data_IF_420148112003
#
_entry.id   IF_420148112003
#
_cell.length_a   1.000
_cell.length_b   1.000
_cell.length_c   1.000
_cell.angle_alpha   90.00
_cell.angle_beta   90.00
_cell.angle_gamma   90.00
#
_symmetry.space_group_name_H-M   'P 1'
#
loop_
_entity.id
_entity.type
_entity.pdbx_description
1 polymer ?
#
# COMPACT_ATOMS: atom_id res chain seq x y z
N UNK A 1 7.74 -15.45 8.33
CA UNK A 1 7.50 -16.26 6.80
C UNK A 1 6.60 -15.97 6.32
N UNK A 2 6.77 -15.27 5.18
CA UNK A 2 5.93 -15.00 4.27
C UNK A 2 4.78 -16.23 3.85
N UNK A 3 3.37 -15.50 3.50
CA UNK A 3 2.17 -16.31 2.70
C UNK A 3 1.46 -16.22 1.84
N UNK A 4 0.90 -16.75 0.89
CA UNK A 4 0.07 -16.06 0.30
C UNK A 4 -1.78 -16.99 0.34
N UNK A 5 -2.43 -16.53 0.20
CA UNK A 5 -3.99 -17.58 0.89
C UNK A 5 -5.02 -17.10 -0.01
N UNK A 6 -5.18 -17.89 -1.42
CA UNK A 6 -6.28 -17.76 -1.82
C UNK A 6 -7.42 -18.33 -1.19
N UNK A 7 -8.56 -17.66 -1.38
CA UNK A 7 -9.82 -17.98 -1.01
C UNK A 7 -11.35 -17.43 -1.34
N UNK A 8 -11.82 -18.26 -1.72
CA UNK A 8 -13.37 -17.29 -2.40
C UNK A 8 -13.58 -16.47 -1.51
N UNK A 9 -14.80 -15.61 -2.03
CA UNK A 9 -15.49 -14.66 -1.33
C UNK A 9 -16.19 -15.67 -0.06
N UNK A 10 -16.53 -14.93 0.88
CA UNK A 10 -17.51 -15.59 2.64
C UNK A 10 -16.26 -16.52 2.49
N UNK A 11 -14.92 -16.63 2.53
CA UNK A 11 -14.15 -18.04 3.25
C UNK A 11 -13.71 -17.55 4.58
N UNK A 12 -14.32 -16.00 4.95
CA UNK A 12 -13.83 -15.38 6.07
C UNK A 12 -12.21 -15.10 5.95
N UNK A 13 -11.56 -14.66 5.10
CA UNK A 13 -10.54 -14.23 4.84
C UNK A 13 -9.87 -12.87 5.94
N UNK A 14 -11.07 -12.17 5.84
CA UNK A 14 -10.61 -10.92 6.85
C UNK A 14 -10.61 -11.59 8.52
N UNK A 15 -12.04 -12.43 8.71
CA UNK A 15 -11.55 -12.98 9.90
C UNK A 15 -10.19 -13.91 10.37
N UNK A 16 -9.25 -14.30 9.28
CA UNK A 16 -8.16 -15.14 9.35
C UNK A 16 -7.27 -14.06 9.31
N UNK A 17 -7.13 -13.03 8.96
CA UNK A 17 -5.97 -12.08 8.83
C UNK A 17 -6.14 -11.09 10.53
N UNK A 18 -7.78 -10.78 10.62
CA UNK A 18 -7.37 -10.65 12.52
C UNK A 18 -7.32 -11.42 13.44
N UNK A 19 -7.39 -13.04 13.38
CA UNK A 19 -6.95 -13.76 14.12
C UNK A 19 -5.86 -14.25 14.17
N UNK A 20 -4.92 -14.18 12.84
CA UNK A 20 -3.62 -13.93 12.88
C UNK A 20 -2.94 -12.82 13.37
N UNK A 21 -3.62 -11.51 13.32
CA UNK A 21 -3.18 -10.34 13.73
C UNK A 21 -3.24 -10.58 15.56
N UNK A 22 -4.16 -11.05 15.94
CA UNK A 22 -4.23 -11.05 17.50
C UNK A 22 -3.21 -12.16 18.21
N UNK A 23 -2.56 -12.84 17.03
CA UNK A 23 -1.09 -13.95 17.69
C UNK A 23 0.11 -13.19 18.02
N UNK A 24 0.20 -11.96 17.19
CA UNK A 24 1.15 -11.59 16.99
C UNK A 24 1.46 -10.07 18.24
N UNK A 25 2.39 -10.37 18.92
CA UNK A 25 3.17 -9.00 19.69
C UNK A 25 3.73 -7.95 18.91
N UNK A 26 4.45 -7.93 18.03
CA UNK A 26 4.98 -7.13 17.28
C UNK A 26 4.67 -6.38 16.50
N UNK A 27 4.68 -4.72 15.65
CA UNK A 27 3.88 -4.31 15.30
C UNK A 27 3.21 -4.91 13.68
N UNK A 28 2.15 -5.26 13.58
CA UNK A 28 1.15 -5.31 12.55
C UNK A 28 0.91 -4.07 11.69
N UNK A 29 1.03 -4.53 10.28
CA UNK A 29 -0.19 -3.47 9.46
C UNK A 29 -1.10 -4.42 8.58
N UNK A 30 -2.29 -3.99 8.65
CA UNK A 30 -3.12 -4.68 7.88
C UNK A 30 -3.39 -3.33 6.67
N UNK A 31 -3.45 -3.55 5.50
CA UNK A 31 -3.49 -2.67 4.45
C UNK A 31 -4.27 -3.32 3.45
N UNK A 32 -5.36 -2.47 2.93
CA UNK A 32 -6.24 -3.22 1.61
C UNK A 32 -6.95 -2.00 0.95
N UNK A 33 -7.79 -2.22 -0.34
CA UNK A 33 -7.11 -0.78 -1.32
C UNK A 33 -8.61 0.20 -1.00
N UNK A 34 -9.46 -0.04 -0.34
CA UNK A 34 -10.94 0.57 0.09
C UNK A 34 -11.17 0.63 1.46
N UNK A 35 -11.74 2.29 1.69
CA UNK A 35 -12.27 2.50 3.19
C UNK A 35 -13.58 1.59 3.57
N UNK A 36 -14.14 1.21 2.93
CA UNK A 36 -15.16 0.21 3.10
C UNK A 36 -14.50 -1.52 3.37
N UNK A 37 -13.29 -1.41 2.80
CA UNK A 37 -12.96 -2.81 3.08
C UNK A 37 -11.85 -2.80 4.84
N UNK A 38 -11.63 -1.29 4.79
CA UNK A 38 -10.95 -0.97 6.12
C UNK A 38 -11.44 -0.63 7.17
N UNK A 39 -12.77 -0.58 6.97
CA UNK A 39 -14.38 -0.43 8.08
C UNK A 39 -14.52 -1.49 8.75
N UNK A 40 -14.58 -2.62 7.33
CA UNK A 40 -14.95 -3.84 7.84
C UNK A 40 -13.73 -4.85 8.49
N UNK A 41 -12.48 -4.53 8.29
CA UNK A 41 -11.63 -5.15 8.86
C UNK A 41 -11.57 -4.68 10.57
N UNK A 42 -11.73 -3.35 10.61
CA UNK A 42 -12.09 -2.78 12.24
C UNK A 42 -13.17 -3.46 12.86
N UNK A 43 -14.63 -3.49 12.16
CA UNK A 43 -15.53 -3.86 12.62
C UNK A 43 -15.30 -5.50 13.06
N UNK A 44 -14.56 -6.54 12.31
CA UNK A 44 -14.07 -7.46 12.60
C UNK A 44 -13.51 -7.29 13.97
N UNK A 45 -12.15 -6.29 14.08
CA UNK A 45 -11.51 -6.79 15.69
C UNK A 45 -12.67 -6.21 16.44
N UNK A 46 -13.46 -5.53 16.37
CA UNK A 46 -14.27 -5.27 17.40
C UNK A 46 -15.61 -6.61 17.77
N UNK A 47 -15.54 -7.13 16.65
CA UNK A 47 -16.39 -8.36 16.74
C UNK A 47 -15.50 -9.59 17.88
N UNK A 48 -14.46 -9.55 17.09
CA UNK A 48 -13.65 -10.63 17.80
C UNK A 48 -13.19 -11.03 19.47
N UNK A 49 -12.51 -9.41 19.52
CA UNK A 49 -11.59 -8.90 20.42
C UNK A 49 -12.29 -7.58 21.12
N UNK A 50 -13.20 -7.17 20.69
CA UNK A 50 -13.73 -6.35 21.40
C UNK A 50 -12.63 -4.41 21.79
N UNK A 51 -11.53 -4.97 20.83
CA UNK A 51 -10.65 -3.69 20.57
C UNK A 51 -9.75 -4.10 19.63
N UNK A 52 -9.42 -2.99 19.12
CA UNK A 52 -7.95 -3.37 18.11
C UNK A 52 -6.72 -2.98 18.84
N UNK A 53 -5.76 -3.63 19.34
CA UNK A 53 -4.62 -3.97 20.00
C UNK A 53 -3.83 -2.47 19.50
N UNK A 54 -3.23 -2.02 20.47
CA UNK A 54 -2.41 -1.11 20.45
C UNK A 54 -0.95 -1.27 18.76
N UNK A 55 -0.70 -2.21 19.08
CA UNK A 55 0.73 -3.13 17.88
C UNK A 55 -0.24 -3.16 15.93
N UNK A 56 -1.64 -2.97 16.75
CA UNK A 56 -2.07 -3.05 15.14
C UNK A 56 -2.27 -1.81 14.33
N UNK A 57 -1.88 -1.63 13.13
CA UNK A 57 -2.19 -0.37 12.30
C UNK A 57 -3.02 -0.87 11.50
N UNK A 58 -4.47 -0.36 10.98
CA UNK A 58 -5.26 -0.54 10.18
C UNK A 58 -5.54 0.71 9.22
N UNK A 59 -4.96 0.46 8.09
CA UNK A 59 -4.93 1.76 6.92
C UNK A 59 -5.23 1.37 5.50
N UNK A 60 -6.00 2.42 5.00
CA UNK A 60 -5.72 1.67 2.96
C UNK A 60 -4.77 2.18 2.75
N UNK A 61 -4.48 1.36 1.33
CA UNK A 61 -3.21 1.53 0.83
C UNK A 61 -2.55 3.19 0.03
N UNK A 62 -3.51 3.19 -0.31
CA UNK A 62 -3.11 4.98 -0.86
C UNK A 62 -2.12 6.15 0.92
N UNK A 63 -3.29 5.90 2.10
CA UNK A 63 -2.44 5.99 2.73
C UNK A 63 -1.65 5.71 3.26
N UNK A 64 -1.40 4.25 3.63
CA UNK A 64 0.05 3.97 3.78
C UNK A 64 1.14 4.21 2.92
N UNK A 65 1.33 4.48 1.38
CA UNK A 65 1.97 4.89 0.75
C UNK A 65 2.03 6.14 0.32
N UNK A 66 1.58 7.31 1.07
CA UNK A 66 1.76 8.61 1.06
C UNK A 66 2.01 8.87 2.87
N UNK A 67 1.99 8.64 3.60
CA UNK A 67 2.04 8.53 5.06
C UNK A 67 3.32 7.76 5.60
N UNK A 68 3.80 6.76 4.89
CA UNK A 68 4.71 5.71 5.19
C UNK A 68 6.13 5.77 4.00
N UNK A 69 5.52 6.31 2.56
CA UNK A 69 6.58 6.00 1.75
C UNK A 69 7.23 7.34 0.78
N UNK A 70 5.99 8.11 0.66
CA UNK A 70 6.20 9.29 0.37
C UNK A 70 6.54 10.54 1.12
N UNK A 71 5.79 10.71 1.96
CA UNK A 71 5.87 12.19 2.84
C UNK A 71 7.52 12.11 3.37
N UNK A 72 7.99 11.25 4.24
CA UNK A 72 9.35 11.06 5.12
C UNK A 72 10.33 11.51 3.42
N UNK A 73 10.00 10.86 2.70
CA UNK A 73 11.44 11.25 1.55
C UNK A 73 11.12 12.12 0.69
N UNK A 74 9.75 12.59 0.11
CA UNK A 74 9.23 13.84 -0.83
C UNK A 74 10.75 14.48 -1.09
N UNK A 75 11.34 15.17 0.03
CA UNK A 75 11.96 16.12 -0.49
C UNK A 75 13.78 15.52 -1.40
N UNK A 76 13.76 14.49 -1.53
CA UNK A 76 14.50 13.69 -2.59
C UNK A 76 14.08 13.79 -3.75
N UNK A 77 12.78 14.05 -4.34
CA UNK A 77 12.02 14.23 -5.44
C UNK A 77 11.12 15.80 -5.53
N UNK A 78 10.59 16.13 -4.69
CA UNK A 78 9.01 16.96 -4.38
C UNK A 78 9.73 18.18 -3.43
N UNK A 79 9.62 19.42 -4.11
CA UNK A 79 10.33 20.83 -3.42
C UNK A 79 8.39 21.14 -2.59
N UNK A 80 7.65 21.02 -2.77
CA UNK A 80 6.86 21.34 -2.05
C UNK A 80 5.60 20.24 -1.38
N UNK A 81 5.00 20.25 -0.19
CA UNK A 81 4.46 19.02 0.71
C UNK A 81 3.63 18.54 -0.17
N UNK A 82 3.52 17.29 0.16
CA UNK A 82 2.69 17.02 -0.66
C UNK A 82 1.35 16.76 0.52
N UNK A 83 0.11 16.94 -0.20
CA UNK A 83 -1.26 17.31 0.93
C UNK A 83 -2.01 15.94 0.61
N UNK A 84 -2.47 14.75 -0.71
CA UNK A 84 -2.94 14.55 -0.67
C UNK A 84 -2.87 13.57 -2.36
N UNK A 85 -3.82 12.95 -2.56
CA UNK A 85 -4.51 12.38 -4.11
C UNK A 85 -5.16 13.07 -4.93
N UNK A 86 -4.86 12.95 -6.10
CA UNK A 86 -5.91 13.39 -7.49
C UNK A 86 -6.25 12.25 -8.15
N UNK A 87 -7.50 11.44 -7.90
CA UNK A 87 -7.74 10.81 -8.65
C UNK A 87 -7.74 10.96 -9.85
N UNK A 88 -6.87 10.42 -11.05
CA UNK A 88 -6.97 10.25 -12.49
C UNK A 88 -7.78 9.12 -12.84
N UNK A 89 -8.35 9.21 -13.94
CA UNK A 89 -9.18 8.27 -14.78
C UNK A 89 -8.64 8.25 -15.91
N UNK A 90 -7.68 8.92 -16.91
CA UNK A 90 -6.76 9.09 -17.38
C UNK A 90 -5.47 9.16 -17.20
N UNK A 91 -4.24 8.18 -18.08
CA UNK A 91 -3.10 8.56 -17.74
C UNK A 91 -2.88 10.16 -18.63
N UNK A 92 -2.32 11.49 -18.43
CA UNK A 92 -1.67 12.50 -19.52
C UNK A 92 -0.55 11.43 -19.85
N UNK A 93 -0.20 10.96 -21.49
CA UNK A 93 0.66 10.96 -22.09
C UNK A 93 2.10 11.70 -21.78
N UNK A 94 1.65 13.09 -21.67
CA UNK A 94 2.74 13.75 -21.62
C UNK A 94 3.31 14.38 -20.65
N UNK A 95 2.87 14.12 -19.35
CA UNK A 95 3.48 13.31 -17.95
C UNK A 95 4.02 12.21 -18.20
N UNK A 96 3.27 11.11 -18.66
CA UNK A 96 4.22 9.63 -19.20
C UNK A 96 5.39 9.81 -19.28
N UNK A 97 5.39 10.51 -20.58
CA UNK A 97 6.87 10.75 -20.89
C UNK A 97 7.84 11.65 -20.48
N UNK A 98 7.31 11.87 -19.11
CA UNK A 98 8.54 12.82 -18.08
C UNK A 98 9.88 11.91 -18.02
N UNK A 99 10.90 12.13 -17.26
CA UNK A 99 12.00 11.18 -16.88
C UNK A 99 11.02 11.28 -15.60
N UNK A 100 11.63 9.90 -14.51
CA UNK A 100 11.48 9.84 -13.28
C UNK A 100 12.17 11.11 -12.72
N UNK A 101 13.09 11.51 -12.82
CA UNK A 101 13.85 12.29 -11.98
C UNK A 101 12.83 13.73 -12.07
N UNK A 102 11.66 14.24 -12.63
CA UNK A 102 10.69 14.95 -12.83
C UNK A 102 9.95 15.24 -11.78
N UNK A 103 9.54 16.22 -10.73
CA UNK A 103 8.35 16.06 -10.07
C UNK A 103 7.09 15.96 -10.24
N UNK A 104 6.92 16.98 -11.64
CA UNK A 104 5.52 16.85 -12.49
C UNK A 104 4.97 15.93 -13.06
N UNK A 105 5.72 14.81 -13.22
CA UNK A 105 5.29 13.42 -13.19
C UNK A 105 4.24 12.74 -12.20
N UNK A 106 4.80 13.30 -10.98
CA UNK A 106 4.06 12.69 -9.71
C UNK A 106 3.36 13.39 -8.95
N UNK A 107 3.05 14.71 -9.21
CA UNK A 107 2.42 16.05 -8.26
C UNK A 107 1.87 16.52 -8.98
N UNK A 108 0.62 17.44 -8.80
CA UNK A 108 0.12 18.55 -9.50
C UNK A 108 0.93 19.57 -8.47
N UNK A 109 0.94 20.90 -9.06
CA UNK A 109 1.33 22.22 -8.41
C UNK A 109 0.75 22.62 -7.56
N UNK A 110 -0.49 21.92 -7.04
CA UNK A 110 -0.91 21.90 -5.26
C UNK A 110 -0.33 21.11 -4.59
N UNK A 111 0.43 20.22 -5.05
CA UNK A 111 1.29 18.86 -3.97
C UNK A 111 0.33 17.73 -4.10
N UNK A 112 -0.78 17.30 -4.95
CA UNK A 112 -1.41 16.37 -4.80
C UNK A 112 -0.89 15.28 -5.68
N UNK A 113 -0.65 14.10 -5.02
CA UNK A 113 -0.17 12.81 -5.97
C UNK A 113 -1.34 11.98 -7.25
N UNK A 114 -0.78 11.98 -8.19
CA UNK A 114 -1.77 11.37 -9.36
C UNK A 114 -1.76 10.00 -9.05
N UNK A 115 -3.35 9.60 -8.90
CA UNK A 115 -3.38 8.20 -8.44
C UNK A 115 -3.16 6.99 -8.75
N UNK A 116 -2.53 7.47 -10.42
CA UNK A 116 -1.62 6.07 -11.23
C UNK A 116 -0.70 6.38 -11.61
N UNK A 117 0.46 7.31 -10.49
CA UNK A 117 1.54 7.34 -10.07
C UNK A 117 2.08 7.13 -8.16
N UNK A 118 1.12 6.67 -7.78
CA UNK A 118 1.12 7.11 -6.31
C UNK A 118 1.83 5.43 -5.70
N UNK A 119 2.29 4.62 -6.35
CA UNK A 119 3.33 3.79 -5.74
C UNK A 119 4.13 3.34 -6.77
N UNK A 120 4.15 4.32 -7.80
CA UNK A 120 5.50 4.31 -8.88
C UNK A 120 5.98 5.22 -7.46
N UNK A 121 5.91 6.64 -7.05
CA UNK A 121 6.81 7.26 -6.52
C UNK A 121 7.09 6.96 -5.34
N UNK A 122 6.82 5.75 -4.40
CA UNK A 122 7.89 5.12 -3.27
C UNK A 122 8.86 4.12 -3.59
N UNK A 123 8.47 3.79 -4.72
CA UNK A 123 9.94 2.98 -5.50
C UNK A 123 10.96 4.20 -5.94
N UNK A 124 10.50 5.29 -6.41
CA UNK A 124 11.60 6.08 -6.97
C UNK A 124 12.60 6.69 -5.85
N UNK A 125 11.25 7.23 -4.64
CA UNK A 125 12.45 7.77 -3.83
C UNK A 125 12.77 6.69 -3.04
N UNK A 126 12.66 5.71 -3.20
CA UNK A 126 13.43 4.47 -2.22
C UNK A 126 14.79 4.54 -2.89
N UNK A 127 14.99 4.06 -4.67
CA UNK A 127 16.50 4.49 -5.24
C UNK A 127 16.89 5.37 -5.72
N UNK A 128 16.51 6.95 -4.83
CA UNK A 128 17.27 8.44 -4.38
C UNK A 128 17.48 8.04 -3.04
N UNK A 129 17.38 7.60 -2.27
CA UNK A 129 17.27 7.83 -0.84
C UNK A 129 17.89 6.55 -0.63
N UNK A 130 18.57 5.65 -1.77
CA UNK A 130 19.40 4.22 -1.26
C UNK A 130 18.83 3.51 -0.52
N UNK A 131 17.62 2.78 -0.48
CA UNK A 131 16.61 2.45 -0.29
C UNK A 131 15.92 2.50 1.41
N UNK A 132 16.36 3.82 1.62
CA UNK A 132 15.61 3.88 3.19
C UNK A 132 14.16 4.01 3.32
N UNK A 133 13.08 4.39 2.00
CA UNK A 133 11.96 3.84 2.14
C UNK A 133 11.35 2.95 3.00
N UNK A 134 11.47 1.73 2.20
CA UNK A 134 10.77 0.23 2.40
C UNK A 134 11.92 -0.53 3.97
N UNK A 135 12.83 0.37 3.67
CA UNK A 135 13.91 0.01 5.36
C UNK A 135 12.89 0.85 6.53
N UNK A 136 12.58 1.61 6.12
CA UNK A 136 11.84 2.37 7.51
C UNK A 136 10.89 1.86 7.43
N UNK A 137 9.68 1.42 6.54
CA UNK A 137 8.73 1.08 6.84
C UNK A 137 8.40 -0.48 7.69
N UNK A 138 9.51 -1.72 7.25
CA UNK A 138 10.27 -2.40 7.85
C UNK A 138 10.70 -2.87 9.32
N UNK A 139 11.04 -0.88 9.69
CA UNK A 139 11.17 -0.98 11.03
C UNK A 139 10.44 -0.12 11.91
N UNK A 140 9.06 -0.08 11.29
CA UNK A 140 7.96 0.65 12.09
C UNK A 140 7.05 -0.77 11.80
N UNK A 141 7.00 -1.29 11.07
CA UNK A 141 5.83 -2.72 10.57
C UNK A 141 6.99 -4.15 10.33
N UNK A 142 6.64 -5.19 11.98
CA UNK A 142 7.49 -6.05 11.42
C UNK A 142 6.44 -7.06 9.99
N UNK A 143 5.20 -7.13 10.67
CA UNK A 143 4.24 -7.80 9.81
C UNK A 143 3.26 -6.93 8.98
N UNK A 144 3.22 -6.90 7.54
CA UNK A 144 2.41 -6.35 6.60
C UNK A 144 1.50 -7.75 6.02
N UNK A 145 -0.12 -7.27 6.50
CA UNK A 145 -1.15 -7.89 5.65
C UNK A 145 -1.53 -6.94 4.99
N UNK A 146 -2.04 -8.18 3.80
CA UNK A 146 -2.58 -7.25 2.62
C UNK A 146 -3.93 -7.79 2.42
N UNK A 147 -5.19 -7.54 2.46
CA UNK A 147 -6.37 -7.77 1.97
C UNK A 147 -6.60 -7.62 1.09
N UNK A 148 -7.69 -8.26 -0.16
CA UNK A 148 -7.95 -8.27 -1.57
C UNK A 148 -7.20 -8.20 -2.29
N UNK A 149 -5.61 -8.98 -2.56
CA UNK A 149 -4.56 -8.51 -3.24
C UNK A 149 -4.81 -8.92 -4.65
N UNK A 150 -5.99 -9.21 -5.05
CA UNK A 150 -6.42 -9.16 -6.05
C UNK A 150 -6.32 -7.89 -7.05
N UNK A 151 -6.41 -6.37 -6.11
CA UNK A 151 -6.56 -5.52 -6.79
C UNK A 151 -5.78 -4.50 -7.28
N UNK A 152 -4.70 -5.32 -6.74
CA UNK A 152 -3.07 -4.92 -6.77
C UNK A 152 -2.76 -5.45 -7.47
N UNK A 153 -2.06 -3.50 -8.71
CA UNK A 153 -1.47 -4.07 -10.38
C UNK A 153 -0.44 -3.49 -10.27
N UNK A 154 0.59 -3.62 -11.17
CA UNK A 154 1.74 -2.81 -11.46
C UNK A 154 2.50 -2.78 -10.55
N UNK A 155 2.57 -1.27 -10.43
CA UNK A 155 3.82 -0.36 -9.34
C UNK A 155 3.31 -1.40 -7.54
N UNK A 156 2.00 -1.06 -7.80
CA UNK A 156 1.77 -1.77 -6.30
C UNK A 156 2.01 -3.18 -5.87
N UNK A 157 2.11 -4.54 -6.77
CA UNK A 157 3.29 -5.28 -6.73
C UNK A 157 4.90 -5.34 -6.62
N UNK A 158 5.27 -4.23 -6.93
CA UNK A 158 6.31 -3.54 -7.03
C UNK A 158 6.60 -3.11 -5.31
N UNK A 159 5.93 -2.61 -4.70
CA UNK A 159 6.06 -2.19 -3.52
C UNK A 159 5.51 -3.23 -2.98
N UNK A 160 4.67 -4.51 -2.59
CA UNK A 160 4.98 -5.53 -2.22
C UNK A 160 5.71 -6.45 -2.21
N UNK A 161 6.69 -6.28 -3.27
CA UNK A 161 8.33 -7.18 -3.50
C UNK A 161 9.04 -5.98 -2.62
N UNK A 162 9.31 -5.05 -3.13
CA UNK A 162 10.10 -4.29 -2.30
C UNK A 162 10.06 -4.29 -0.67
N UNK A 163 8.63 -4.87 -0.22
CA UNK A 163 8.66 -4.77 1.58
C UNK A 163 8.79 -5.91 2.25
N UNK A 164 8.41 -7.25 1.08
CA UNK A 164 9.27 -8.50 1.40
C UNK A 164 10.64 -8.62 1.43
N UNK A 165 11.66 -7.92 0.43
CA UNK A 165 13.14 -8.21 0.07
C UNK A 165 13.69 -7.21 0.99
N UNK A 166 13.08 -6.43 1.82
CA UNK A 166 13.67 -5.61 2.99
C UNK A 166 12.88 -6.38 4.33
N UNK A 167 12.74 -7.72 4.45
CA UNK A 167 11.97 -8.17 5.65
C UNK A 167 11.27 -8.30 6.39
N UNK A 168 9.87 -7.64 5.63
CA UNK A 168 8.72 -7.72 5.96
C UNK A 168 7.92 -9.36 6.21
N UNK A 169 7.56 -9.70 7.30
CA UNK A 169 6.68 -10.63 7.38
C UNK A 169 5.30 -10.91 6.74
N UNK A 170 5.03 -11.38 4.96
CA UNK A 170 4.16 -10.60 4.54
C UNK A 170 2.79 -11.68 4.59
N UNK A 171 1.66 -11.15 5.02
CA UNK A 171 0.42 -11.92 4.64
C UNK A 171 -0.78 -11.89 3.44
N UNK A 172 -0.52 -11.69 2.60
CA UNK A 172 -1.31 -11.31 1.20
C UNK A 172 -2.63 -12.50 1.37
N UNK A 173 -3.81 -11.99 1.21
CA UNK A 173 -5.15 -12.87 0.80
C UNK A 173 -6.21 -12.25 0.07
N UNK A 174 -6.59 -12.80 -0.77
CA UNK A 174 -7.33 -12.10 -2.21
C UNK A 174 -7.90 -13.56 -2.72
N UNK A 175 -9.18 -13.29 -3.85
CA UNK A 175 -9.83 -13.97 -4.67
C UNK A 175 -9.98 -14.06 -5.74
N UNK A 176 -8.53 -14.17 -6.63
CA UNK A 176 -8.23 -14.00 -8.26
C UNK A 176 -9.61 -14.29 -9.19
N UNK A 177 -10.82 -14.43 -8.37
CA UNK A 177 -12.08 -14.88 -9.07
C UNK A 177 -12.59 -13.19 -9.39
N UNK A 178 -12.30 -12.54 -8.59
CA UNK A 178 -12.95 -11.11 -8.09
C UNK A 178 -12.29 -9.81 -8.50
N UNK A 179 -11.47 -9.81 -9.54
CA UNK A 179 -10.46 -8.45 -10.33
C UNK A 179 -11.20 -7.90 -10.47
N UNK A 180 -11.29 -6.44 -10.12
CA UNK A 180 -12.49 -5.38 -10.37
C UNK A 180 -11.66 -4.35 -10.76
N UNK A 181 -10.66 -3.92 -10.31
CA UNK A 181 -9.83 -2.78 -10.78
C UNK A 181 -8.91 -3.22 -11.57
N UNK A 182 -8.44 -2.42 -12.60
CA UNK A 182 -7.69 -1.64 -13.38
C UNK A 182 -7.27 -0.64 -13.43
N UNK A 183 -6.30 0.01 -12.47
CA UNK A 183 -5.96 1.02 -11.82
C UNK A 183 -4.69 1.98 -12.33
N UNK A 184 -4.16 0.72 -13.08
CA UNK A 184 -2.71 1.13 -13.78
C UNK A 184 -2.40 0.87 -15.54
N UNK A 185 -2.19 2.26 -16.15
CA UNK A 185 -2.20 2.07 -17.55
C UNK A 185 -0.53 2.12 -17.82
N UNK A 186 0.55 1.75 -17.10
CA UNK A 186 1.75 1.43 -17.14
C UNK A 186 1.96 -0.07 -16.64
N UNK A 187 2.09 -1.34 -17.69
CA UNK A 187 1.90 -2.81 -16.79
C UNK A 187 3.37 -2.95 -16.78
N UNK A 188 3.76 -3.31 -15.38
CA UNK A 188 5.21 -3.50 -15.43
C UNK A 188 5.35 -5.40 -15.29
N UNK A 189 3.98 -5.55 -15.29
CA UNK A 189 4.15 -7.10 -15.26
C UNK A 189 2.73 -7.00 -16.36
#
# INVERSE_FOLDING_TARGET
>A
MSSLIIAAAGAGKTTFLVKKALEISENVLITTYTDANEQSIRDKFYEINGCIPSNVTIMPWFSLLIKHGIRPYQSYLINNRVSGVLLVNKADKKLLKLKDTNEKKYVTASGNVYSNMISKLPCVLDELSNGCVFRRIRKIFSYVFVDEIQDFVGYDLEVIKKLHEVGCNMTLVGDPRQTTYRTHYEAKY
#
